data_IF_432338991902
#
_entry.id   IF_432338991902
#
_cell.length_a   1.000
_cell.length_b   1.000
_cell.length_c   1.000
_cell.angle_alpha   90.00
_cell.angle_beta   90.00
_cell.angle_gamma   90.00
#
_symmetry.space_group_name_H-M   'P 1'
#
loop_
_entity.id
_entity.type
_entity.pdbx_description
1 polymer ?
#
# COMPACT_ATOMS: atom_id res chain seq x y z
N UNK A 1 54.79 27.43 60.95
CA UNK A 1 54.54 27.92 59.54
C UNK A 1 55.09 26.98 58.57
N UNK A 2 54.01 26.44 57.79
CA UNK A 2 54.12 25.92 56.65
C UNK A 2 52.62 25.76 55.88
N UNK A 3 52.53 26.99 55.14
CA UNK A 3 51.45 26.50 53.91
C UNK A 3 51.52 25.77 53.32
N UNK A 4 50.22 24.93 53.34
CA UNK A 4 49.92 24.31 51.97
C UNK A 4 48.68 24.60 51.30
N UNK A 5 49.54 24.46 49.75
CA UNK A 5 48.48 25.33 48.78
C UNK A 5 47.62 23.87 48.28
N UNK A 6 46.47 23.95 48.18
CA UNK A 6 45.68 22.54 47.81
C UNK A 6 45.35 23.44 45.93
N UNK A 7 46.24 22.73 45.13
CA UNK A 7 45.68 22.60 43.39
C UNK A 7 44.17 21.72 43.64
N UNK A 8 43.17 22.71 43.00
CA UNK A 8 42.15 22.20 42.90
C UNK A 8 41.90 22.02 41.25
N UNK A 9 42.28 20.50 40.57
CA UNK A 9 41.97 19.95 39.57
C UNK A 9 40.89 20.07 38.87
N UNK A 10 40.23 20.78 37.83
CA UNK A 10 38.94 20.79 37.65
C UNK A 10 38.84 19.79 36.43
N UNK A 11 38.60 18.46 36.79
CA UNK A 11 38.26 17.40 35.46
C UNK A 11 36.83 18.17 34.51
N UNK A 12 37.14 18.74 33.61
CA UNK A 12 36.27 19.23 32.79
C UNK A 12 35.27 18.07 31.63
N UNK A 13 34.81 17.41 32.01
CA UNK A 13 34.42 16.36 31.38
C UNK A 13 33.66 16.42 30.15
N UNK A 14 33.95 16.59 29.17
CA UNK A 14 32.97 17.08 27.85
C UNK A 14 32.23 15.78 27.53
N UNK A 15 30.99 15.45 27.85
CA UNK A 15 30.04 14.65 27.13
C UNK A 15 29.69 15.02 25.59
N UNK A 16 30.34 14.36 24.78
CA UNK A 16 30.02 14.63 23.27
C UNK A 16 28.79 13.75 23.31
N UNK A 17 27.39 14.80 23.48
CA UNK A 17 26.48 14.55 22.78
C UNK A 17 26.43 14.34 21.18
N UNK A 18 26.72 13.00 20.81
CA UNK A 18 26.67 12.69 19.58
C UNK A 18 25.35 13.19 18.96
N UNK A 19 24.84 14.09 18.72
CA UNK A 19 23.59 14.64 17.85
C UNK A 19 23.77 14.01 16.57
N UNK A 20 23.17 12.58 16.24
CA UNK A 20 22.70 12.06 15.11
C UNK A 20 21.40 13.43 14.97
N UNK A 21 22.17 13.90 13.83
CA UNK A 21 21.24 14.65 12.80
C UNK A 21 20.46 14.05 11.89
N UNK A 22 19.27 13.18 12.86
CA UNK A 22 18.03 13.12 12.11
C UNK A 22 17.37 14.43 11.50
N UNK A 23 17.66 13.90 10.19
CA UNK A 23 16.48 15.48 9.74
C UNK A 23 15.16 15.04 10.58
N UNK A 24 15.00 15.70 11.21
CA UNK A 24 13.72 16.51 11.79
C UNK A 24 12.73 16.50 10.81
N UNK A 25 12.01 15.08 10.45
CA UNK A 25 10.98 14.96 9.69
C UNK A 25 9.72 16.29 10.29
N UNK A 26 9.46 17.12 8.95
CA UNK A 26 8.21 17.98 9.24
C UNK A 26 7.49 17.27 9.76
N UNK A 27 6.51 18.06 10.18
CA UNK A 27 5.05 17.96 10.60
C UNK A 27 4.52 17.10 9.81
N UNK A 28 4.25 15.93 9.90
CA UNK A 28 3.49 14.74 9.20
C UNK A 28 2.45 14.75 8.87
N UNK A 29 2.32 15.44 7.34
CA UNK A 29 0.93 16.00 6.86
C UNK A 29 -0.20 15.17 6.84
N UNK A 30 -0.09 13.94 7.09
CA UNK A 30 -1.33 13.27 7.49
C UNK A 30 -1.72 13.18 9.11
N UNK A 31 -1.51 13.98 9.70
CA UNK A 31 -1.55 14.21 11.11
C UNK A 31 -2.65 15.45 10.86
N UNK A 32 -2.91 16.36 10.12
CA UNK A 32 -3.46 17.88 10.24
C UNK A 32 -4.44 17.97 9.37
N UNK A 33 -5.37 17.90 9.26
CA UNK A 33 -6.44 18.50 8.27
C UNK A 33 -5.62 19.13 6.88
N UNK A 34 -6.19 18.82 5.44
CA UNK A 34 -5.81 19.61 4.68
C UNK A 34 -6.29 20.43 4.01
N UNK A 35 -5.30 21.99 3.79
CA UNK A 35 -6.10 23.18 3.93
C UNK A 35 -5.88 23.18 1.70
N UNK A 36 -5.66 21.85 1.03
CA UNK A 36 -5.55 22.18 -0.36
C UNK A 36 -6.78 22.24 -0.75
N UNK A 37 -6.77 23.10 -1.59
CA UNK A 37 -8.42 23.20 -2.72
C UNK A 37 -8.63 21.26 -2.59
N UNK A 38 -10.01 21.23 -2.51
CA UNK A 38 -11.10 20.45 -2.63
C UNK A 38 -10.31 19.37 -1.55
N UNK A 39 -9.78 19.07 -0.62
CA UNK A 39 -9.01 18.47 0.18
C UNK A 39 -8.40 17.10 -1.13
N UNK A 40 -7.07 18.01 -1.56
CA UNK A 40 -6.65 17.15 -2.31
C UNK A 40 -5.49 16.90 -1.69
N UNK A 41 -4.69 15.70 -1.02
CA UNK A 41 -4.12 15.06 -0.56
C UNK A 41 -2.54 16.21 -0.97
N UNK A 42 -1.75 16.43 0.05
CA UNK A 42 -0.06 18.08 -0.27
C UNK A 42 0.40 16.79 -0.74
N UNK A 43 0.97 16.19 -1.70
CA UNK A 43 1.85 15.39 -2.61
C UNK A 43 3.50 15.76 -2.62
N UNK A 44 3.34 17.54 -2.67
CA UNK A 44 4.62 17.98 -2.56
C UNK A 44 5.50 18.11 -1.17
N UNK A 45 4.66 17.71 -0.33
CA UNK A 45 4.46 17.87 0.93
C UNK A 45 4.94 16.23 1.64
N UNK A 46 4.69 15.17 0.86
CA UNK A 46 4.44 13.91 1.57
C UNK A 46 5.68 13.20 0.82
N UNK A 47 6.46 12.56 1.57
CA UNK A 47 7.45 11.81 1.52
C UNK A 47 7.66 10.45 2.01
N UNK A 48 8.14 9.35 2.01
CA UNK A 48 8.29 8.18 2.17
C UNK A 48 8.22 7.42 3.56
N UNK A 49 8.91 8.25 4.04
CA UNK A 49 9.09 8.00 5.79
C UNK A 49 7.75 9.02 6.19
N UNK A 50 6.74 9.32 6.04
CA UNK A 50 5.58 9.90 6.66
C UNK A 50 4.90 8.43 6.82
N UNK A 51 4.70 7.73 5.64
CA UNK A 51 3.57 6.53 5.37
C UNK A 51 3.40 5.62 7.02
N UNK A 52 4.79 5.10 7.34
CA UNK A 52 4.96 4.31 8.54
C UNK A 52 3.99 4.66 9.64
N UNK A 53 4.39 6.05 9.71
CA UNK A 53 4.02 6.22 11.48
C UNK A 53 2.40 6.97 11.24
N UNK A 54 2.33 7.04 10.08
CA UNK A 54 0.78 7.62 9.70
C UNK A 54 -0.06 6.20 9.79
N UNK A 55 0.32 5.37 9.49
CA UNK A 55 -0.26 3.78 9.33
C UNK A 55 -0.44 3.10 10.84
N UNK A 56 0.78 3.46 11.15
CA UNK A 56 0.58 3.20 12.90
C UNK A 56 -0.37 3.83 13.40
N UNK A 57 -0.76 5.44 13.37
CA UNK A 57 -1.33 5.97 14.14
C UNK A 57 -2.86 5.47 13.55
N UNK A 58 -2.74 5.35 12.35
CA UNK A 58 -4.38 4.90 12.11
C UNK A 58 -5.11 3.78 12.19
N UNK A 59 -4.12 2.55 12.55
CA UNK A 59 -4.77 1.55 13.11
C UNK A 59 -4.77 1.21 13.99
N UNK A 60 -4.08 1.95 15.12
CA UNK A 60 -4.27 2.44 16.24
C UNK A 60 -6.07 3.12 16.67
N UNK A 61 -5.73 4.34 15.78
CA UNK A 61 -7.35 4.99 16.07
C UNK A 61 -8.34 3.87 15.38
N UNK A 62 -8.00 2.95 14.82
CA UNK A 62 -9.60 2.13 13.91
C UNK A 62 -9.63 1.16 15.28
N UNK A 63 -8.66 0.53 16.01
CA UNK A 63 -8.60 -0.59 16.88
C UNK A 63 -9.78 -0.28 18.02
N UNK A 64 -9.27 1.26 18.67
CA UNK A 64 -10.42 2.63 19.50
C UNK A 64 -11.05 2.55 18.94
N UNK A 65 -11.96 2.55 17.98
CA UNK A 65 -13.10 2.27 17.25
C UNK A 65 -13.70 1.40 17.36
N UNK A 66 -13.14 0.38 16.90
CA UNK A 66 -13.41 -0.98 17.19
C UNK A 66 -13.70 -1.76 18.75
N UNK A 67 -13.09 -1.51 19.25
CA UNK A 67 -13.37 -1.65 20.71
C UNK A 67 -14.45 -0.54 21.60
N UNK A 68 -14.57 0.43 20.78
CA UNK A 68 -15.78 1.51 21.39
C UNK A 68 -17.08 0.35 20.85
N UNK A 69 -17.08 -0.16 19.65
CA UNK A 69 -18.42 -0.92 19.21
C UNK A 69 -18.27 -1.91 20.04
N UNK A 70 -17.01 -3.04 20.43
CA UNK A 70 -17.41 -4.23 20.38
C UNK A 70 -17.11 -4.14 22.84
N UNK A 71 -17.05 -2.72 22.96
CA UNK A 71 -17.71 -2.97 24.77
C UNK A 71 -18.56 -1.99 25.29
N UNK A 72 -19.58 -1.46 23.88
CA UNK A 72 -20.46 -0.81 24.14
C UNK A 72 -21.86 -2.05 24.64
N UNK A 73 -22.52 -1.91 25.56
CA UNK A 73 -23.03 -2.70 26.40
C UNK A 73 -24.74 -2.32 25.64
N UNK A 74 -24.75 -1.73 24.82
CA UNK A 74 -26.57 -1.37 24.85
C UNK A 74 -26.53 -2.70 23.62
N UNK A 75 -27.82 -2.87 23.46
CA UNK A 75 -28.43 -3.97 22.07
C UNK A 75 -27.71 -3.37 21.18
N UNK A 76 -26.64 -4.40 20.26
CA UNK A 76 -26.94 -4.26 18.74
C UNK A 76 -27.80 -3.99 17.62
N UNK A 77 -27.59 -2.29 17.40
CA UNK A 77 -28.23 -1.93 16.51
C UNK A 77 -27.67 -1.95 14.73
N UNK A 78 -28.33 -1.56 13.77
CA UNK A 78 -27.61 -1.30 12.66
C UNK A 78 -26.82 0.21 12.88
N UNK A 79 -26.83 1.13 13.63
CA UNK A 79 -26.49 1.95 13.62
C UNK A 79 -25.55 2.47 14.70
N UNK A 80 -25.79 1.64 15.93
CA UNK A 80 -24.17 1.39 16.67
C UNK A 80 -23.55 0.28 16.71
N UNK A 81 -23.76 -0.50 15.72
CA UNK A 81 -22.97 -1.64 14.92
C UNK A 81 -22.31 -1.00 13.85
N UNK A 82 -22.96 -1.75 12.53
CA UNK A 82 -22.85 -1.75 11.38
C UNK A 82 -22.19 -0.34 10.54
N UNK A 83 -23.27 0.87 10.97
CA UNK A 83 -22.70 2.42 10.67
C UNK A 83 -21.97 2.68 11.34
N UNK A 84 -21.21 2.26 13.04
CA UNK A 84 -20.03 3.08 13.10
C UNK A 84 -19.36 1.81 12.74
N UNK A 85 -19.20 0.48 12.21
CA UNK A 85 -18.11 -0.08 11.35
C UNK A 85 -17.80 0.23 10.13
N UNK A 86 -18.69 0.97 9.83
CA UNK A 86 -18.62 1.28 8.09
C UNK A 86 -17.82 2.68 8.08
N UNK A 87 -17.89 3.27 9.33
CA UNK A 87 -17.30 4.89 9.84
C UNK A 87 -16.24 4.67 10.31
N UNK A 88 -15.72 3.56 10.71
CA UNK A 88 -14.69 3.20 11.71
C UNK A 88 -13.23 3.07 10.64
N UNK A 89 -11.85 3.83 10.92
CA UNK A 89 -10.71 3.47 9.93
C UNK A 89 -10.38 4.58 8.45
N UNK A 90 -11.01 5.81 9.31
CA UNK A 90 -11.12 6.68 7.75
C UNK A 90 -9.48 7.31 7.94
N UNK A 91 -9.09 7.05 8.66
CA UNK A 91 -7.68 7.81 8.31
C UNK A 91 -6.63 6.72 7.86
N UNK A 92 -6.78 5.93 8.79
CA UNK A 92 -5.95 4.43 8.45
C UNK A 92 -6.05 4.06 6.77
N UNK A 93 -7.48 4.35 5.95
CA UNK A 93 -8.16 3.84 4.58
C UNK A 93 -7.17 5.17 3.32
N UNK A 94 -7.86 6.61 4.23
CA UNK A 94 -6.83 7.63 3.54
C UNK A 94 -5.82 7.51 3.62
N UNK A 95 -4.36 7.17 4.61
CA UNK A 95 -3.13 6.82 4.33
C UNK A 95 -2.76 5.81 3.58
N UNK A 96 -3.71 4.53 3.42
CA UNK A 96 -3.82 3.38 2.78
C UNK A 96 -3.59 3.80 1.41
N UNK A 97 -5.14 4.29 0.84
CA UNK A 97 -4.95 4.81 -0.65
C UNK A 97 -4.00 5.49 -1.24
N UNK A 98 -3.59 6.95 -0.42
CA UNK A 98 -2.29 7.69 -0.90
C UNK A 98 -1.00 6.55 -1.10
N UNK A 99 -0.73 6.07 0.01
CA UNK A 99 0.33 5.07 -0.29
C UNK A 99 0.23 3.77 -1.95
N UNK A 100 -0.93 3.25 -1.85
CA UNK A 100 -1.14 2.19 -2.95
C UNK A 100 -0.83 3.05 -3.78
N UNK A 101 -1.48 4.28 -4.14
CA UNK A 101 -1.51 4.82 -5.37
C UNK A 101 0.23 5.48 -5.70
N UNK A 102 0.93 5.93 -4.56
CA UNK A 102 2.75 6.17 -4.87
C UNK A 102 3.16 4.94 -5.48
N UNK A 103 2.72 3.87 -4.41
CA UNK A 103 3.50 2.30 -4.76
C UNK A 103 3.35 2.29 -6.52
N UNK A 104 1.92 2.46 -7.03
CA UNK A 104 1.65 2.30 -8.12
C UNK A 104 2.50 2.93 -8.96
N UNK A 105 2.11 4.60 -8.57
CA UNK A 105 2.30 5.52 -10.12
C UNK A 105 4.48 5.66 -9.60
N UNK A 106 4.83 5.73 -8.48
CA UNK A 106 5.95 6.12 -8.49
C UNK A 106 7.28 5.15 -7.65
N UNK A 107 7.18 4.23 -7.86
CA UNK A 107 7.59 2.96 -7.05
C UNK A 107 9.30 2.98 -7.22
N UNK A 108 9.67 4.24 -6.14
CA UNK A 108 11.16 4.06 -5.74
C UNK A 108 11.44 2.84 -5.28
N UNK A 109 13.03 2.75 -4.87
CA UNK A 109 13.04 1.73 -4.44
C UNK A 109 13.04 2.28 -2.57
N UNK A 110 12.93 2.99 -2.38
CA UNK A 110 12.76 3.56 -0.62
C UNK A 110 11.00 3.33 -0.75
N UNK A 111 10.10 3.46 -1.85
CA UNK A 111 8.80 2.68 -1.25
C UNK A 111 8.88 1.44 -1.14
N UNK A 112 9.41 0.72 -2.23
CA UNK A 112 9.68 -0.82 -2.30
C UNK A 112 10.22 -1.38 -1.31
N UNK A 113 11.01 -0.70 -0.70
CA UNK A 113 11.46 -1.02 0.76
C UNK A 113 10.26 -1.00 2.27
N UNK A 114 9.78 0.02 2.32
CA UNK A 114 8.37 0.57 2.57
C UNK A 114 7.48 -0.28 2.54
N UNK A 115 7.08 -0.99 1.86
CA UNK A 115 6.17 -1.43 0.79
C UNK A 115 5.77 -3.72 1.53
N UNK A 116 7.70 -3.56 1.65
CA UNK A 116 7.89 -5.12 2.28
C UNK A 116 7.30 -4.69 4.14
N UNK A 117 7.73 -3.31 4.37
CA UNK A 117 7.43 -3.84 5.75
C UNK A 117 6.07 -3.30 6.55
N UNK A 118 5.23 -2.74 5.27
CA UNK A 118 4.14 -2.00 5.80
C UNK A 118 2.78 -3.32 5.08
N UNK A 119 2.97 -3.68 4.62
CA UNK A 119 2.00 -4.71 4.29
C UNK A 119 1.88 -6.08 4.87
N UNK A 120 2.53 -6.32 5.64
CA UNK A 120 2.59 -7.63 7.02
C UNK A 120 1.86 -7.24 8.31
N UNK A 121 2.16 -6.06 8.21
CA UNK A 121 1.67 -5.00 9.27
C UNK A 121 -0.14 -4.97 9.01
N UNK A 122 -0.57 -4.29 7.91
CA UNK A 122 -1.63 -3.90 6.88
C UNK A 122 -2.56 -5.43 7.06
N UNK A 123 -2.12 -6.48 6.30
CA UNK A 123 -2.69 -7.58 6.86
C UNK A 123 -2.67 -8.31 8.29
N UNK A 124 -2.02 -8.12 9.08
CA UNK A 124 -2.27 -8.06 10.21
C UNK A 124 -2.75 -7.58 10.66
N UNK A 125 -3.07 -6.13 10.77
CA UNK A 125 -4.84 -5.49 11.04
C UNK A 125 -5.64 -5.95 10.73
N UNK A 126 -5.80 -6.11 9.51
CA UNK A 126 -6.94 -6.53 8.67
C UNK A 126 -7.41 -7.84 9.45
N UNK A 127 -6.74 -8.86 9.96
CA UNK A 127 -7.00 -10.06 10.24
C UNK A 127 -7.48 -9.90 12.22
N UNK A 128 -6.87 -8.97 12.65
CA UNK A 128 -7.21 -8.82 13.90
C UNK A 128 -8.74 -7.94 14.16
N UNK A 129 -9.08 -7.40 12.88
CA UNK A 129 -10.57 -6.63 12.76
C UNK A 129 -11.72 -7.88 12.39
N UNK A 130 -11.15 -8.38 11.30
CA UNK A 130 -12.03 -9.44 10.84
C UNK A 130 -12.22 -10.62 11.27
N UNK A 131 -11.40 -10.79 12.05
CA UNK A 131 -11.41 -12.24 12.95
C UNK A 131 -11.85 -11.35 14.31
N UNK A 132 -12.33 -10.95 14.58
CA UNK A 132 -12.65 -10.43 16.08
C UNK A 132 -13.95 -10.70 16.28
N UNK A 133 -14.18 -11.79 17.69
CA UNK A 133 -15.27 -12.66 17.92
C UNK A 133 -15.88 -11.43 18.40
N UNK A 134 -16.36 -10.66 19.54
CA UNK A 134 -17.23 -9.82 20.07
C UNK A 134 -17.81 -9.00 18.80
N UNK A 135 -16.84 -8.52 17.40
CA UNK A 135 -17.23 -7.55 16.72
C UNK A 135 -18.18 -7.87 15.44
N UNK A 136 -17.90 -9.96 15.34
CA UNK A 136 -18.55 -10.63 14.53
C UNK A 136 -19.78 -10.94 15.55
N UNK A 137 -20.13 -11.16 16.60
CA UNK A 137 -20.98 -11.15 17.02
C UNK A 137 -21.92 -10.69 17.30
N UNK A 138 -21.88 -9.24 17.19
CA UNK A 138 -22.49 -7.97 16.98
C UNK A 138 -23.08 -7.76 15.99
N UNK A 139 -22.00 -8.16 14.75
CA UNK A 139 -22.69 -8.14 13.53
C UNK A 139 -23.60 -8.91 13.18
N UNK A 140 -23.85 -10.32 13.57
CA UNK A 140 -24.49 -11.49 13.55
C UNK A 140 -25.57 -10.90 14.18
N UNK A 141 -25.99 -10.29 15.58
CA UNK A 141 -26.89 -10.09 16.10
C UNK A 141 -28.02 -8.90 15.68
N UNK A 142 -27.33 -8.01 14.88
CA UNK A 142 -27.52 -7.27 13.49
C UNK A 142 -28.30 -7.61 12.61
N UNK A 143 -27.68 -9.02 11.75
CA UNK A 143 -28.09 -9.54 10.54
C UNK A 143 -29.26 -10.10 10.63
N UNK A 144 -29.44 -11.33 12.18
CA UNK A 144 -30.28 -12.22 12.21
C UNK A 144 -31.56 -11.48 12.61
N UNK A 145 -31.98 -9.97 12.93
CA UNK A 145 -32.78 -9.36 12.77
C UNK A 145 -32.86 -8.39 11.62
N UNK A 146 -32.91 -8.79 10.69
CA UNK A 146 -32.74 -7.34 9.59
C UNK A 146 -34.01 -7.67 8.81
N UNK A 147 -34.91 -8.30 9.02
CA UNK A 147 -36.17 -8.32 8.42
C UNK A 147 -37.61 -7.56 9.48
N UNK A 148 -36.86 -7.04 10.52
CA UNK A 148 -37.22 -6.90 11.65
C UNK A 148 -37.25 -5.01 11.69
N UNK A 149 -35.98 -4.75 11.31
CA UNK A 149 -35.21 -3.49 11.48
C UNK A 149 -36.26 -2.57 10.69
N UNK A 150 -36.87 -2.77 9.29
CA UNK A 150 -37.18 -1.88 8.41
C UNK A 150 -36.31 -0.99 7.31
N UNK A 151 -35.26 -1.45 7.69
CA UNK A 151 -33.62 -0.71 7.01
C UNK A 151 -34.54 -0.45 5.12
N UNK A 152 -33.75 0.19 4.91
CA UNK A 152 -33.95 0.80 3.95
C UNK A 152 -33.12 0.19 2.66
N UNK A 153 -32.63 -0.07 1.05
CA UNK A 153 -32.30 -0.79 0.21
C UNK A 153 -30.50 -0.69 0.26
N UNK A 154 -29.98 0.57 0.80
CA UNK A 154 -29.10 0.86 0.42
C UNK A 154 -27.96 0.23 2.07
N UNK A 155 -28.85 1.15 3.54
CA UNK A 155 -28.66 0.07 4.70
C UNK A 155 -28.86 -1.76 5.02
N UNK A 156 -29.88 -2.43 4.06
CA UNK A 156 -29.98 -3.59 3.83
C UNK A 156 -29.13 -4.26 3.27
N UNK A 157 -28.22 -3.57 2.25
CA UNK A 157 -27.22 -3.86 1.67
C UNK A 157 -25.79 -3.92 2.04
N UNK A 158 -25.75 -3.08 3.00
CA UNK A 158 -24.53 -2.78 3.67
C UNK A 158 -24.61 -3.92 4.97
N UNK A 159 -25.46 -4.05 5.17
CA UNK A 159 -25.69 -5.09 6.76
C UNK A 159 -25.27 -6.23 5.79
N UNK A 160 -26.02 -6.79 4.96
CA UNK A 160 -25.53 -7.99 4.04
C UNK A 160 -24.38 -8.21 3.29
N UNK A 161 -23.34 -7.49 2.85
CA UNK A 161 -22.20 -6.93 2.43
C UNK A 161 -20.89 -7.08 3.50
N UNK A 162 -21.62 -6.48 5.13
CA UNK A 162 -20.82 -6.57 5.99
C UNK A 162 -21.08 -7.70 6.47
N UNK A 163 -21.61 -8.34 6.71
CA UNK A 163 -22.25 -9.69 7.41
C UNK A 163 -21.38 -10.60 6.55
N UNK A 164 -21.54 -10.96 5.24
CA UNK A 164 -20.79 -11.95 4.39
C UNK A 164 -19.17 -11.76 4.25
N UNK A 165 -18.56 -10.49 4.37
CA UNK A 165 -17.69 -10.35 4.21
C UNK A 165 -16.42 -10.90 5.06
N UNK A 166 -17.37 -10.48 6.75
CA UNK A 166 -16.95 -11.13 7.91
C UNK A 166 -16.84 -12.58 7.75
N UNK A 167 -18.06 -13.30 7.13
CA UNK A 167 -17.68 -14.80 7.41
C UNK A 167 -16.92 -15.13 6.35
N UNK A 168 -16.89 -14.74 4.95
CA UNK A 168 -15.56 -14.84 3.86
C UNK A 168 -14.31 -14.69 4.54
N UNK A 169 -14.06 -13.40 5.18
CA UNK A 169 -12.93 -13.44 5.82
C UNK A 169 -12.36 -14.35 7.44
N UNK A 170 -13.21 -15.29 7.65
CA UNK A 170 -13.09 -16.20 8.54
C UNK A 170 -13.72 -16.54 9.61
N UNK A 171 -14.69 -15.36 10.20
CA UNK A 171 -15.08 -15.28 10.98
C UNK A 171 -15.96 -16.22 12.31
N UNK A 172 -16.43 -17.35 11.02
CA UNK A 172 -16.68 -18.52 11.63
C UNK A 172 -16.17 -20.05 11.95
N UNK A 173 -14.63 -19.88 11.50
CA UNK A 173 -13.88 -20.46 11.96
C UNK A 173 -13.20 -20.55 13.29
N UNK A 174 -12.57 -21.73 13.84
CA UNK A 174 -12.23 -22.30 15.07
C UNK A 174 -10.91 -21.29 15.09
N UNK A 175 -10.61 -21.40 16.69
CA UNK A 175 -8.93 -20.94 17.09
C UNK A 175 -7.81 -21.40 16.03
N UNK A 176 -7.87 -22.56 15.69
CA UNK A 176 -7.04 -23.11 15.28
C UNK A 176 -6.86 -23.00 13.83
N UNK A 177 -7.99 -22.98 13.08
CA UNK A 177 -8.17 -22.87 11.48
C UNK A 177 -7.87 -21.16 11.46
N UNK A 178 -8.50 -20.42 12.23
CA UNK A 178 -7.93 -19.04 12.53
C UNK A 178 -6.92 -18.37 12.63
N UNK A 179 -5.44 -19.16 13.42
CA UNK A 179 -4.21 -19.13 13.46
C UNK A 179 -4.08 -19.72 11.92
N UNK A 180 -4.30 -20.82 11.36
CA UNK A 180 -3.41 -21.06 10.17
C UNK A 180 -3.91 -20.02 9.21
N UNK A 181 -4.77 -19.55 9.53
CA UNK A 181 -5.55 -18.22 7.87
C UNK A 181 -4.47 -16.72 8.40
N UNK A 182 -4.38 -16.71 9.39
CA UNK A 182 -3.38 -15.30 9.84
C UNK A 182 -1.76 -15.78 9.39
N UNK A 183 -1.21 -17.12 9.30
CA UNK A 183 0.10 -17.27 8.74
C UNK A 183 0.03 -17.38 7.51
N UNK A 184 -1.15 -17.98 7.10
CA UNK A 184 -1.55 -17.81 5.31
C UNK A 184 -1.54 -16.41 4.72
N UNK A 185 -2.25 -15.54 5.36
CA UNK A 185 -2.18 -13.86 4.98
C UNK A 185 -0.90 -13.52 4.70
N UNK A 186 -0.32 -13.94 6.02
CA UNK A 186 1.30 -12.70 6.30
C UNK A 186 1.77 -13.55 5.36
N UNK A 187 1.97 -14.64 4.84
CA UNK A 187 3.39 -15.36 3.59
C UNK A 187 2.47 -14.84 2.32
N UNK A 188 1.22 -14.68 2.32
CA UNK A 188 0.47 -14.18 1.15
C UNK A 188 0.82 -12.84 0.74
N UNK A 189 0.59 -11.78 1.83
CA UNK A 189 1.13 -10.91 1.96
C UNK A 189 2.39 -10.41 1.54
N UNK A 190 3.74 -11.09 1.87
CA UNK A 190 5.04 -10.84 1.03
C UNK A 190 5.64 -11.58 0.09
N UNK A 191 4.19 -13.13 -0.29
CA UNK A 191 4.83 -13.24 -1.73
C UNK A 191 3.95 -12.10 -2.69
N UNK A 192 2.88 -11.53 -2.46
CA UNK A 192 2.59 -10.66 -3.14
C UNK A 192 2.95 -9.30 -3.69
N UNK A 193 3.64 -8.77 -2.63
CA UNK A 193 4.89 -7.47 -3.05
C UNK A 193 6.03 -8.34 -3.85
N UNK A 194 6.77 -9.51 -3.41
CA UNK A 194 7.95 -9.67 -4.31
C UNK A 194 7.86 -10.31 -5.62
N UNK A 195 6.31 -10.99 -5.95
CA UNK A 195 5.78 -11.07 -6.84
C UNK A 195 5.87 -9.89 -7.84
N UNK A 196 5.03 -8.47 -7.29
CA UNK A 196 5.03 -7.40 -7.83
C UNK A 196 5.72 -6.54 -8.64
N UNK A 197 7.27 -6.36 -7.36
CA UNK A 197 8.26 -6.30 -7.26
C UNK A 197 9.32 -6.81 -8.98
N UNK A 198 8.73 -8.90 -8.55
CA UNK A 198 9.39 -9.38 -9.91
C UNK A 198 8.98 -9.04 -11.55
N UNK A 199 7.78 -8.30 -11.51
CA UNK A 199 7.43 -8.15 -12.57
C UNK A 199 7.58 -6.87 -13.03
N UNK A 200 7.64 -6.11 -11.52
CA UNK A 200 8.26 -4.53 -12.31
C UNK A 200 9.26 -4.46 -12.60
N UNK A 201 10.59 -5.39 -12.18
CA UNK A 201 11.87 -5.46 -12.33
C UNK A 201 11.79 -6.03 -14.14
N UNK A 202 11.37 -6.98 -14.41
CA UNK A 202 11.38 -7.86 -15.88
C UNK A 202 10.62 -6.60 -16.94
N UNK A 203 9.83 -6.21 -16.06
CA UNK A 203 9.37 -5.02 -17.13
C UNK A 203 10.01 -3.92 -17.86
N UNK A 204 10.88 -3.48 -16.51
CA UNK A 204 12.25 -2.93 -16.50
C UNK A 204 13.27 -3.09 -17.36
N UNK A 205 13.33 -4.26 -16.92
CA UNK A 205 15.17 -4.69 -17.95
C UNK A 205 14.67 -5.12 -19.09
N UNK A 206 13.87 -5.44 -19.50
CA UNK A 206 13.50 -5.82 -20.82
C UNK A 206 13.48 -5.02 -22.04
N UNK A 207 14.25 -5.15 -23.12
CA UNK A 207 14.44 -4.16 -24.14
C UNK A 207 14.89 -4.92 -25.38
N UNK A 208 13.55 -4.79 -26.20
CA UNK A 208 13.46 -5.76 -27.43
C UNK A 208 14.93 -4.50 -28.59
N UNK A 209 16.05 -4.50 -28.69
CA UNK A 209 16.66 -3.33 -29.70
C UNK A 209 16.40 -3.49 -31.27
N UNK A 210 16.12 -2.96 -31.71
CA UNK A 210 15.49 -3.06 -33.34
C UNK A 210 16.61 -1.94 -34.28
N UNK A 211 16.27 -2.02 -35.28
CA UNK A 211 16.85 -1.11 -36.20
C UNK A 211 15.70 -0.85 -37.29
N UNK A 212 15.92 0.67 -38.19
CA UNK A 212 14.95 0.88 -38.77
C UNK A 212 14.50 -0.48 -39.99
N UNK A 213 15.21 -0.80 -40.73
CA UNK A 213 15.04 -1.98 -41.09
C UNK A 213 14.23 -3.51 -40.64
N UNK A 214 13.67 -3.04 -39.48
CA UNK A 214 12.95 -4.35 -38.47
C UNK A 214 11.58 -3.53 -38.28
N UNK A 215 11.25 -2.30 -38.62
CA UNK A 215 10.01 -1.65 -38.04
C UNK A 215 9.14 -1.69 -39.62
N UNK A 216 9.05 -2.77 -40.37
CA UNK A 216 8.32 -2.67 -41.18
C UNK A 216 6.99 -2.71 -40.64
N UNK A 217 5.81 -2.20 -41.00
CA UNK A 217 4.31 -2.16 -40.84
C UNK A 217 4.11 -1.09 -39.14
N UNK A 218 4.86 -0.71 -38.37
CA UNK A 218 5.02 -0.16 -37.45
C UNK A 218 4.47 0.85 -37.58
N UNK A 219 3.36 1.86 -37.17
CA UNK A 219 2.81 3.13 -36.86
C UNK A 219 4.25 4.10 -36.68
N UNK A 220 4.34 5.72 -37.01
CA UNK A 220 4.97 6.23 -36.87
C UNK A 220 5.46 6.41 -35.47
N UNK A 221 4.12 6.86 -35.02
CA UNK A 221 3.88 7.44 -33.09
C UNK A 221 4.90 6.05 -32.31
N UNK A 222 5.08 5.00 -32.84
CA UNK A 222 5.26 4.05 -32.11
C UNK A 222 7.07 3.81 -32.47
N UNK A 223 7.02 4.03 -33.70
CA UNK A 223 8.38 4.15 -33.89
C UNK A 223 9.35 5.46 -33.33
N UNK A 224 8.76 6.68 -32.95
CA UNK A 224 9.32 7.99 -32.44
C UNK A 224 9.43 7.96 -31.24
N UNK A 225 8.46 7.13 -30.35
CA UNK A 225 8.55 6.72 -28.55
C UNK A 225 9.57 5.40 -28.77
N UNK A 226 9.72 4.70 -29.54
CA UNK A 226 10.60 3.64 -29.30
C UNK A 226 12.72 4.03 -29.67
N UNK A 227 12.24 5.17 -30.55
CA UNK A 227 13.75 5.76 -30.80
C UNK A 227 14.03 6.49 -29.49
N UNK A 228 12.83 7.44 -29.12
CA UNK A 228 13.07 8.29 -28.01
C UNK A 228 13.39 7.35 -26.91
N UNK A 229 13.21 6.39 -26.37
CA UNK A 229 13.14 5.31 -25.58
C UNK A 229 14.63 4.91 -25.83
N UNK A 230 15.13 4.33 -26.78
CA UNK A 230 16.79 3.86 -26.96
C UNK A 230 17.64 5.03 -27.15
N UNK A 231 17.26 6.61 -27.11
CA UNK A 231 17.87 7.54 -26.85
C UNK A 231 18.55 7.55 -25.06
N UNK A 232 17.21 7.65 -24.44
CA UNK A 232 17.35 7.25 -23.07
C UNK A 232 18.03 6.90 -22.09
N UNK A 233 18.33 5.58 -23.05
CA UNK A 233 19.32 4.72 -22.85
C UNK A 233 20.36 4.59 -23.19
N UNK A 234 20.47 5.68 -24.04
CA UNK A 234 22.44 5.59 -24.43
C UNK A 234 22.17 4.96 -25.82
N UNK A 235 21.39 4.43 -26.37
CA UNK A 235 21.25 3.36 -27.45
C UNK A 235 20.59 4.29 -28.93
N UNK A 236 21.71 5.29 -29.47
CA UNK A 236 21.28 6.13 -31.04
C UNK A 236 21.64 5.12 -31.85
N UNK A 237 20.81 5.58 -32.16
CA UNK A 237 20.52 5.04 -33.65
C UNK A 237 19.47 3.88 -34.05
N UNK A 238 19.32 3.22 -32.60
CA UNK A 238 18.04 1.68 -32.48
C UNK A 238 16.86 2.53 -32.11
N UNK A 239 16.14 1.63 -32.21
CA UNK A 239 14.79 1.72 -31.78
C UNK A 239 14.65 0.49 -29.82
N UNK A 240 14.40 1.30 -29.56
CA UNK A 240 13.89 -0.05 -28.21
C UNK A 240 12.68 -0.28 -27.80
N UNK A 241 11.73 -1.32 -28.00
CA UNK A 241 10.29 -1.87 -28.17
C UNK A 241 10.32 -2.41 -26.16
N UNK A 242 9.39 -2.26 -25.52
CA UNK A 242 9.61 -2.87 -23.99
C UNK A 242 7.81 -3.67 -23.72
N UNK A 243 8.33 -4.51 -22.75
CA UNK A 243 7.07 -4.73 -22.47
C UNK A 243 5.71 -4.11 -21.92
N UNK A 244 6.29 -2.71 -21.39
CA UNK A 244 5.05 -1.81 -21.13
C UNK A 244 3.71 -1.81 -22.48
N UNK A 245 2.70 -1.83 -22.20
CA UNK A 245 1.27 -1.77 -23.35
C UNK A 245 1.46 -1.18 -24.07
N UNK A 246 2.11 0.47 -24.01
CA UNK A 246 2.10 1.45 -24.96
C UNK A 246 3.09 0.80 -26.16
N UNK A 247 3.93 0.26 -25.82
CA UNK A 247 5.19 0.17 -26.60
C UNK A 247 4.57 -1.38 -27.52
N UNK A 248 4.45 -2.67 -26.77
CA UNK A 248 4.32 -3.63 -26.43
C UNK A 248 3.17 -3.62 -27.64
N UNK A 249 1.83 -3.38 -27.43
CA UNK A 249 0.78 -3.76 -28.12
C UNK A 249 0.52 -3.05 -29.67
N UNK A 250 1.09 -1.79 -29.74
CA UNK A 250 1.54 -1.02 -30.98
C UNK A 250 2.58 -2.29 -32.00
N UNK A 251 3.34 -2.63 -31.93
CA UNK A 251 4.34 -3.48 -32.38
C UNK A 251 3.77 -5.11 -32.42
N UNK A 252 3.28 -5.54 -31.35
CA UNK A 252 2.78 -7.10 -31.66
C UNK A 252 1.21 -7.15 -32.92
N UNK A 253 0.74 -5.77 -32.74
CA UNK A 253 -0.60 -5.29 -33.69
C UNK A 253 -0.05 -4.95 -35.57
N UNK A 254 1.57 -4.24 -35.50
CA UNK A 254 1.63 -3.78 -36.40
C UNK A 254 2.79 -4.28 -37.52
N UNK A 255 3.70 -4.60 -36.50
CA UNK A 255 5.21 -4.95 -37.08
C UNK A 255 4.94 -6.06 -38.11
N UNK A 256 5.69 -6.17 -39.25
CA UNK A 256 5.18 -6.93 -40.01
C UNK A 256 5.99 -8.52 -39.91
N UNK A 257 7.32 -8.25 -39.31
CA UNK A 257 8.38 -9.53 -38.63
C UNK A 257 7.91 -9.99 -37.91
N UNK A 258 6.85 -11.37 -38.08
CA UNK A 258 6.23 -12.36 -37.31
C UNK A 258 7.30 -12.97 -36.29
N UNK A 259 8.55 -13.34 -36.31
CA UNK A 259 9.58 -13.35 -35.92
C UNK A 259 9.98 -12.29 -34.63
N UNK A 260 9.87 -11.28 -34.61
CA UNK A 260 10.21 -10.50 -33.40
C UNK A 260 8.81 -10.49 -32.76
N UNK A 261 7.48 -10.20 -33.36
CA UNK A 261 6.30 -10.63 -32.36
C UNK A 261 6.30 -11.63 -31.09
N UNK A 262 6.67 -13.00 -32.16
CA UNK A 262 6.93 -14.11 -31.33
C UNK A 262 7.80 -13.63 -30.36
N UNK A 263 8.59 -13.03 -30.22
CA UNK A 263 10.01 -12.83 -29.19
C UNK A 263 9.31 -12.15 -27.90
N UNK A 264 9.07 -11.06 -28.40
CA UNK A 264 8.36 -9.85 -27.34
C UNK A 264 7.37 -10.37 -26.99
N UNK A 265 6.89 -11.28 -27.69
CA UNK A 265 5.18 -11.76 -27.04
C UNK A 265 5.87 -12.97 -26.12
N UNK A 266 6.79 -13.94 -26.40
CA UNK A 266 7.13 -14.84 -25.14
C UNK A 266 7.74 -14.32 -23.98
N UNK A 267 8.66 -12.88 -24.57
CA UNK A 267 8.99 -12.31 -23.00
C UNK A 267 7.78 -12.25 -21.96
N UNK A 268 6.88 -11.47 -22.46
CA UNK A 268 5.67 -11.00 -22.08
C UNK A 268 4.92 -11.88 -21.29
N UNK A 269 4.88 -13.30 -21.95
CA UNK A 269 3.73 -13.84 -21.03
C UNK A 269 4.88 -15.44 -20.24
N UNK A 270 6.37 -15.06 -20.00
CA UNK A 270 6.68 -16.06 -19.72
C UNK A 270 7.56 -15.11 -18.07
#
# INVERSE_FOLDING_TARGET
MKRITALLTLFLAMTFVSCKSGKTVGENPFFSAWETPYGVPPFDKIEPGHFLPALERGMSLHEAEIDAITSNNDAPTFENVILAYDNSGKMLSQVELIFGMLCAAENTPAMQALEEQVMPLMAAHSDKIRLNEKLFERIRAVYDQRAALGLDAEQSRLLEKTYRDFVRAGALLDAEQKARLKAINEELSLTSVKFGQNILAENNNYALELTAADLDGVPVSARDQARDKAEAMGRKGKYVFTLHKPSLIPFLTYASKRELREEIYKAYIN
#
